data_IF_727722006494
#
_entry.id   IF_727722006494
#
_cell.length_a   1.000
_cell.length_b   1.000
_cell.length_c   1.000
_cell.angle_alpha   90.00
_cell.angle_beta   90.00
_cell.angle_gamma   90.00
#
_symmetry.space_group_name_H-M   'P 1'
#
loop_
_entity.id
_entity.type
_entity.pdbx_description
1 polymer ?
#
# COMPACT_ATOMS: atom_id res chain seq x y z
N UNK A 1 -2.90 -10.33 -14.38
CA UNK A 1 -1.51 -10.47 -14.35
C UNK A 1 -1.02 -10.82 -12.75
N UNK A 2 -0.35 -11.30 -12.29
CA UNK A 2 0.10 -11.32 -11.04
C UNK A 2 1.79 -10.99 -11.17
N UNK A 3 2.25 -9.61 -10.41
CA UNK A 3 3.52 -9.23 -10.77
C UNK A 3 4.44 -9.67 -8.89
N UNK A 4 4.90 -10.42 -8.69
CA UNK A 4 5.58 -10.78 -7.72
C UNK A 4 6.70 -10.43 -7.38
N UNK A 5 7.17 -9.82 -6.46
CA UNK A 5 8.91 -9.64 -5.46
C UNK A 5 9.23 -9.99 -4.34
N UNK A 6 10.45 -10.39 -4.29
CA UNK A 6 10.63 -11.36 -3.46
C UNK A 6 11.58 -10.09 -2.45
N UNK A 7 11.84 -9.84 -1.09
CA UNK A 7 12.32 -9.39 -0.52
C UNK A 7 13.21 -10.41 0.24
N UNK A 8 14.14 -10.56 -0.10
CA UNK A 8 15.36 -11.31 1.09
C UNK A 8 15.86 -10.15 2.37
N UNK A 9 15.69 -11.12 3.29
CA UNK A 9 16.52 -10.56 4.80
C UNK A 9 15.72 -9.84 4.92
N UNK A 10 14.12 -9.86 4.58
CA UNK A 10 13.21 -8.48 4.88
C UNK A 10 12.82 -8.32 6.63
N UNK A 11 13.03 -9.30 7.30
CA UNK A 11 12.21 -9.52 8.49
C UNK A 11 13.09 -10.43 9.52
N UNK A 12 13.17 -9.47 10.69
CA UNK A 12 14.26 -10.98 11.73
C UNK A 12 13.45 -11.01 12.42
N UNK A 13 13.43 -12.59 12.42
CA UNK A 13 12.88 -13.46 12.70
C UNK A 13 13.42 -14.78 12.53
N UNK A 14 13.33 -16.10 13.65
CA UNK A 14 13.21 -17.23 13.48
C UNK A 14 12.29 -17.98 12.65
N UNK A 15 11.16 -17.59 11.53
CA UNK A 15 10.29 -18.06 11.04
C UNK A 15 10.89 -18.64 9.80
N UNK A 16 10.06 -19.55 9.65
CA UNK A 16 10.25 -20.12 7.94
C UNK A 16 9.01 -20.24 7.31
N UNK A 17 9.03 -19.57 6.19
CA UNK A 17 7.78 -18.93 5.19
C UNK A 17 7.77 -19.70 3.95
N UNK A 18 6.82 -20.45 3.93
CA UNK A 18 6.68 -20.65 2.08
C UNK A 18 5.27 -20.46 1.29
N UNK A 19 5.40 -20.38 -0.01
CA UNK A 19 4.31 -19.63 -0.81
C UNK A 19 3.83 -20.73 -1.54
N UNK A 20 2.46 -20.79 -1.66
CA UNK A 20 2.14 -21.66 -3.37
C UNK A 20 0.88 -20.90 -3.95
N UNK A 21 1.46 -20.90 -4.94
CA UNK A 21 0.52 -20.05 -6.28
C UNK A 21 -0.72 -21.19 -6.71
N UNK A 22 -1.89 -21.10 -7.09
CA UNK A 22 -2.36 -21.70 -8.36
C UNK A 22 -3.40 -20.20 -8.98
N UNK A 23 -3.90 -21.00 -9.91
CA UNK A 23 -4.85 -19.78 -10.93
C UNK A 23 -5.08 -18.86 -10.45
N UNK A 24 -6.17 -18.31 -9.11
CA UNK A 24 -6.18 -17.43 -8.22
C UNK A 24 -6.14 -17.96 -6.99
N UNK A 25 -5.46 -18.80 -6.49
CA UNK A 25 -5.57 -18.91 -4.97
C UNK A 25 -3.48 -18.88 -4.85
N UNK A 26 -4.03 -18.20 -3.25
CA UNK A 26 -2.50 -17.75 -2.52
C UNK A 26 -2.80 -18.49 -1.25
N UNK A 27 -1.67 -19.67 -1.37
CA UNK A 27 -1.55 -20.17 0.34
C UNK A 27 -0.15 -20.15 0.74
N UNK A 28 -0.33 -19.50 1.97
CA UNK A 28 0.83 -19.11 2.42
C UNK A 28 1.02 -20.10 3.66
N UNK A 29 2.41 -20.40 4.08
CA UNK A 29 2.43 -21.22 5.41
C UNK A 29 3.54 -19.98 6.06
N UNK A 30 3.50 -20.33 7.34
CA UNK A 30 4.62 -19.72 8.60
C UNK A 30 4.59 -20.62 9.37
N UNK A 31 5.49 -21.62 9.33
CA UNK A 31 5.32 -22.65 10.00
C UNK A 31 5.20 -23.56 10.30
N UNK A 32 3.98 -24.12 10.99
CA UNK A 32 3.12 -25.02 11.18
C UNK A 32 1.83 -23.97 10.75
N UNK A 33 1.63 -22.67 10.55
CA UNK A 33 -0.05 -22.80 10.39
C UNK A 33 0.20 -22.25 8.79
N UNK A 34 -1.06 -21.66 8.15
CA UNK A 34 -1.60 -21.88 6.94
C UNK A 34 -2.64 -20.71 6.84
N UNK A 35 -2.59 -20.00 6.04
CA UNK A 35 -3.42 -19.09 5.54
C UNK A 35 -3.71 -18.84 3.93
N UNK A 36 -4.93 -19.02 3.64
CA UNK A 36 -5.29 -19.19 2.03
C UNK A 36 -6.25 -17.92 1.60
N UNK A 37 -5.89 -17.54 0.25
CA UNK A 37 -6.35 -16.26 -0.10
C UNK A 37 -7.09 -16.75 -1.07
N UNK A 38 -8.07 -16.24 -2.00
CA UNK A 38 -8.42 -16.50 -3.51
C UNK A 38 -8.36 -14.85 -3.38
N UNK A 39 -7.05 -14.66 -4.97
CA UNK A 39 -6.77 -13.35 -5.22
C UNK A 39 -8.38 -12.60 -5.90
N UNK A 40 -9.18 -13.64 -6.62
CA UNK A 40 -10.43 -13.16 -7.18
C UNK A 40 -11.14 -12.12 -6.45
N UNK A 41 -11.26 -12.88 -5.18
CA UNK A 41 -12.65 -12.05 -4.60
C UNK A 41 -11.82 -10.91 -4.16
N UNK A 42 -10.71 -10.62 -4.03
CA UNK A 42 -10.17 -9.53 -3.23
C UNK A 42 -10.65 -8.11 -3.94
N UNK A 43 -10.93 -7.47 -3.25
CA UNK A 43 -11.44 -6.02 -3.83
C UNK A 43 -10.98 -5.12 -4.38
N UNK A 44 -10.89 -4.67 -5.84
CA UNK A 44 -10.91 -3.70 -6.11
C UNK A 44 -9.74 -2.61 -5.84
N UNK A 45 -8.87 -1.92 -4.97
CA UNK A 45 -7.96 -1.04 -4.86
C UNK A 45 -7.79 -0.92 -3.58
N UNK A 46 -7.98 -2.20 -2.99
CA UNK A 46 -7.16 -2.79 -1.78
C UNK A 46 -5.91 -3.25 -1.40
N UNK A 47 -5.51 -3.05 -0.46
CA UNK A 47 -4.05 -3.97 0.34
C UNK A 47 -4.66 -5.03 1.46
N UNK A 48 -4.04 -6.52 1.35
CA UNK A 48 -4.09 -7.29 2.27
C UNK A 48 -2.62 -7.65 2.38
N UNK A 49 -2.52 -7.49 3.91
CA UNK A 49 -1.44 -8.06 4.42
C UNK A 49 -1.48 -9.59 5.27
N UNK A 50 -0.68 -10.53 5.10
CA UNK A 50 -0.54 -11.82 5.96
C UNK A 50 0.32 -11.10 7.06
N UNK A 51 0.11 -11.37 7.83
CA UNK A 51 0.41 -10.71 9.54
C UNK A 51 0.86 -12.20 10.62
N UNK A 52 2.07 -11.64 11.36
CA UNK A 52 1.78 -13.00 12.43
C UNK A 52 2.07 -12.39 13.60
N UNK A 53 1.22 -12.19 14.98
CA UNK A 53 1.18 -12.24 15.79
C UNK A 53 1.81 -12.32 16.68
N UNK A 54 3.27 -12.10 17.08
CA UNK A 54 4.32 -12.89 17.84
C UNK A 54 4.08 -13.58 19.00
N UNK A 55 3.04 -12.50 19.77
CA UNK A 55 2.81 -12.78 21.31
C UNK A 55 1.82 -14.20 21.36
N UNK A 56 0.38 -14.47 20.07
CA UNK A 56 -0.20 -15.01 19.99
C UNK A 56 0.39 -16.72 19.29
N UNK A 57 1.27 -16.45 18.37
CA UNK A 57 1.23 -16.58 17.61
C UNK A 57 0.61 -17.23 16.27
N UNK A 58 -0.68 -16.54 16.36
CA UNK A 58 -1.32 -16.66 15.56
C UNK A 58 -1.41 -15.98 13.82
N UNK A 59 -1.24 -16.72 13.15
CA UNK A 59 -0.99 -16.48 11.51
C UNK A 59 -2.18 -15.95 10.48
N UNK A 60 -2.64 -15.11 10.10
CA UNK A 60 -3.96 -14.42 9.48
C UNK A 60 -3.67 -13.60 8.43
N UNK A 61 -4.86 -13.67 7.59
CA UNK A 61 -4.49 -11.78 6.77
C UNK A 61 -5.58 -11.20 6.84
N UNK A 62 -4.99 -9.45 7.15
CA UNK A 62 -5.18 -8.76 7.23
C UNK A 62 -6.02 -8.18 5.72
N UNK A 63 -7.65 -7.94 5.74
CA UNK A 63 -7.86 -7.07 4.58
C UNK A 63 -8.11 -5.64 5.12
N UNK A 64 -8.06 -4.73 3.45
CA UNK A 64 -8.26 -3.67 4.26
C UNK A 64 -7.03 -2.82 4.80
N UNK A 65 -5.96 -2.95 4.59
CA UNK A 65 -4.50 -2.81 5.07
C UNK A 65 -4.84 -1.26 5.15
N UNK A 66 -4.96 -0.73 4.13
CA UNK A 66 -5.00 0.74 3.75
C UNK A 66 -5.37 1.38 4.61
N UNK A 67 -6.97 1.28 4.81
CA UNK A 67 -7.92 1.61 5.49
C UNK A 67 -7.79 1.99 7.06
N UNK A 68 -7.42 0.24 7.50
CA UNK A 68 -6.62 0.54 8.66
C UNK A 68 -5.50 1.98 8.94
N UNK A 69 -4.80 1.83 8.70
CA UNK A 69 -3.56 2.97 8.55
C UNK A 69 -4.15 4.18 8.07
N UNK A 70 -5.21 4.68 7.92
CA UNK A 70 -6.24 5.78 7.95
C UNK A 70 -6.39 6.29 9.29
N UNK A 71 -7.50 4.70 9.66
CA UNK A 71 -7.77 5.26 11.30
C UNK A 71 -7.07 5.33 12.25
N UNK A 72 -5.90 4.95 11.55
CA UNK A 72 -4.43 5.05 13.05
C UNK A 72 -3.21 5.79 12.81
N UNK A 73 -3.36 6.70 11.53
CA UNK A 73 -2.63 8.05 11.38
C UNK A 73 -1.25 7.63 11.49
N UNK A 74 -0.80 6.11 10.94
CA UNK A 74 0.37 5.49 10.68
C UNK A 74 0.87 4.88 9.17
N UNK A 75 2.19 4.98 8.96
CA UNK A 75 2.70 4.38 7.64
C UNK A 75 2.57 2.77 8.40
N UNK A 76 2.96 2.34 6.65
CA UNK A 76 2.59 0.37 6.79
C UNK A 76 4.01 0.27 8.33
N UNK A 77 5.12 0.91 8.07
CA UNK A 77 6.21 0.69 9.24
C UNK A 77 5.72 1.15 10.27
N UNK A 78 5.58 1.55 10.47
CA UNK A 78 5.38 2.91 11.99
C UNK A 78 4.24 1.65 13.28
N UNK A 79 2.97 0.99 12.15
CA UNK A 79 1.83 0.25 12.54
C UNK A 79 2.87 -1.33 13.07
N UNK A 80 3.45 -1.58 12.08
CA UNK A 80 4.33 -3.28 12.44
C UNK A 80 5.19 -2.92 13.76
N UNK A 81 6.07 -2.20 13.56
CA UNK A 81 6.39 -1.62 14.62
C UNK A 81 6.01 -1.12 16.15
N UNK A 82 5.10 -0.16 15.99
CA UNK A 82 3.99 0.08 17.15
C UNK A 82 3.32 -1.27 17.85
N UNK A 83 2.62 -1.91 16.93
CA UNK A 83 2.21 -3.21 17.37
C UNK A 83 2.94 -4.29 17.61
N UNK A 84 4.36 -4.44 17.19
CA UNK A 84 5.44 -5.71 17.05
C UNK A 84 4.71 -6.76 16.46
N UNK A 85 4.35 -6.26 15.74
CA UNK A 85 3.39 -7.72 14.44
C UNK A 85 4.00 -7.61 13.18
N UNK A 86 4.94 -9.04 12.47
CA UNK A 86 5.82 -9.52 11.71
C UNK A 86 4.62 -9.06 10.16
N UNK A 87 5.18 -9.03 9.65
CA UNK A 87 4.09 -9.25 8.08
C UNK A 87 4.75 -9.57 7.03
N UNK A 88 4.37 -10.45 6.40
CA UNK A 88 5.32 -11.66 5.59
C UNK A 88 4.71 -11.02 3.88
N UNK A 89 3.48 -10.96 3.51
CA UNK A 89 2.95 -10.92 2.23
C UNK A 89 2.01 -9.50 1.99
N UNK A 90 2.32 -9.05 1.10
CA UNK A 90 1.43 -7.56 0.99
C UNK A 90 0.55 -7.89 -0.66
N UNK A 91 -0.63 -7.76 -0.55
CA UNK A 91 -1.11 -8.36 -2.31
C UNK A 91 -1.88 -6.78 -2.08
N UNK A 92 -1.54 -6.13 -3.07
CA UNK A 92 -1.93 -4.98 -3.68
C UNK A 92 -3.15 -5.50 -5.06
N UNK A 93 -4.27 -5.01 -4.77
CA UNK A 93 -5.46 -5.21 -6.00
C UNK A 93 -5.71 -4.28 -6.70
N UNK A 94 -5.73 -4.17 -8.18
CA UNK A 94 -5.91 -3.03 -9.11
C UNK A 94 -6.67 -3.69 -10.11
N UNK A 95 -8.23 -3.46 -10.13
CA UNK A 95 -8.87 -4.08 -11.78
C UNK A 95 -8.44 -5.67 -11.00
N UNK A 96 -8.61 -6.65 -12.23
CA UNK A 96 -7.73 -8.02 -12.20
C UNK A 96 -6.49 -8.20 -12.07
N UNK A 97 -5.44 -6.86 -11.69
CA UNK A 97 -4.09 -7.50 -11.63
C UNK A 97 -3.65 -7.55 -10.35
N UNK A 98 -2.99 -8.01 -9.54
CA UNK A 98 -2.08 -8.08 -8.22
C UNK A 98 -0.91 -7.78 -8.45
N UNK A 99 -0.28 -6.88 -7.17
CA UNK A 99 1.03 -6.81 -7.06
C UNK A 99 1.23 -7.07 -5.70
N UNK A 100 1.90 -8.27 -5.76
CA UNK A 100 2.59 -9.06 -4.43
C UNK A 100 3.91 -9.12 -4.01
N UNK A 101 3.93 -8.86 -2.72
CA UNK A 101 5.43 -8.59 -2.38
C UNK A 101 5.57 -9.55 -1.17
N UNK A 102 6.47 -10.33 -1.31
CA UNK A 102 6.77 -11.40 -0.05
C UNK A 102 7.95 -10.88 0.53
N UNK A 103 8.22 -10.55 1.91
CA UNK A 103 9.22 -10.12 2.65
C UNK A 103 9.72 -11.89 3.67
N UNK A 104 11.15 -12.14 3.41
CA UNK A 104 11.66 -13.31 3.55
C UNK A 104 12.26 -13.15 5.09
N UNK A 105 12.08 -13.69 6.06
CA UNK A 105 12.54 -14.28 7.15
C UNK A 105 14.23 -14.14 7.29
N UNK A 106 15.28 -13.72 7.90
CA UNK A 106 16.37 -13.67 8.11
C UNK A 106 17.18 -15.09 7.79
N UNK A 107 18.34 -15.17 7.16
CA UNK A 107 18.46 -16.62 7.07
C UNK A 107 17.90 -17.74 6.00
N UNK A 108 16.85 -17.09 5.59
CA UNK A 108 16.00 -17.75 4.45
C UNK A 108 16.36 -16.87 3.30
N UNK A 109 17.12 -17.68 1.93
CA UNK A 109 17.57 -16.74 1.14
C UNK A 109 16.63 -16.92 -0.09
N UNK A 110 16.25 -18.13 0.04
CA UNK A 110 14.62 -18.15 -1.10
C UNK A 110 13.36 -18.49 -1.04
N UNK A 111 12.18 -17.95 -1.30
CA UNK A 111 11.04 -18.58 -1.06
C UNK A 111 10.76 -19.87 -1.88
N UNK A 112 10.13 -20.66 -0.01
CA UNK A 112 10.19 -21.94 -0.68
C UNK A 112 8.82 -22.15 -1.54
N UNK A 113 8.36 -23.23 -1.79
CA UNK A 113 7.43 -23.12 -2.65
C UNK A 113 7.46 -24.88 -3.48
N UNK A 114 6.12 -25.60 -3.23
CA UNK A 114 5.65 -26.44 -4.04
C UNK A 114 4.99 -27.02 -5.43
N UNK A 115 4.84 -25.76 -5.93
CA UNK A 115 3.76 -25.08 -6.72
C UNK A 115 4.88 -24.31 -8.00
N UNK A 116 5.95 -24.06 -7.37
CA UNK A 116 6.25 -22.43 -8.40
C UNK A 116 8.05 -22.64 -7.96
N UNK A 117 8.56 -22.47 -9.22
CA UNK A 117 10.67 -21.81 -8.71
C UNK A 117 10.66 -20.37 -8.85
N UNK A 118 10.67 -19.93 -7.48
CA UNK A 118 10.54 -18.48 -6.96
C UNK A 118 12.16 -17.81 -7.17
N UNK A 119 12.85 -18.31 -7.66
CA UNK A 119 14.20 -18.04 -8.10
C UNK A 119 14.44 -17.32 -9.40
N UNK A 120 13.34 -17.53 -10.33
CA UNK A 120 13.47 -16.58 -11.46
C UNK A 120 12.39 -15.24 -11.38
N UNK A 121 11.65 -15.29 -10.01
CA UNK A 121 10.96 -13.84 -9.74
C UNK A 121 11.84 -12.84 -9.67
N UNK A 122 11.79 -11.53 -9.54
CA UNK A 122 12.35 -10.20 -9.24
C UNK A 122 12.99 -10.37 -7.71
N UNK A 123 14.00 -10.72 -6.91
CA UNK A 123 14.83 -10.22 -5.74
C UNK A 123 14.87 -8.98 -5.87
N UNK A 124 14.73 -8.31 -4.61
CA UNK A 124 14.69 -7.05 -4.88
C UNK A 124 15.05 -6.39 -3.06
N UNK A 125 16.06 -5.48 -3.21
CA UNK A 125 16.51 -4.95 -1.61
C UNK A 125 15.23 -4.32 -1.05
N UNK A 126 15.36 -4.23 0.40
CA UNK A 126 14.79 -3.59 1.39
C UNK A 126 14.62 -1.85 0.90
N UNK A 127 15.64 -1.57 0.92
CA UNK A 127 16.21 -0.12 0.32
C UNK A 127 14.92 0.26 -0.87
N UNK A 128 15.11 -0.63 -1.74
CA UNK A 128 14.06 -0.16 -3.74
C UNK A 128 12.60 -0.22 -3.05
N UNK A 129 12.05 -0.38 -1.47
CA UNK A 129 10.98 -1.06 -1.82
C UNK A 129 10.08 0.53 -1.84
N UNK A 130 10.24 1.62 -1.70
CA UNK A 130 9.37 2.67 -1.93
C UNK A 130 9.42 3.03 -3.73
N UNK A 131 10.81 2.75 -4.30
CA UNK A 131 10.91 2.76 -5.64
C UNK A 131 9.81 1.90 -6.59
N UNK A 132 10.07 0.76 -6.30
CA UNK A 132 9.13 -0.31 -6.68
C UNK A 132 7.59 0.01 -6.21
N UNK A 133 6.90 0.68 -4.94
CA UNK A 133 6.29 1.18 -5.16
C UNK A 133 5.35 2.25 -5.42
N UNK A 134 6.33 2.90 -5.74
CA UNK A 134 6.01 3.94 -6.91
C UNK A 134 5.38 3.33 -8.46
N UNK A 135 6.33 2.71 -8.84
CA UNK A 135 5.89 2.02 -10.62
C UNK A 135 4.86 1.16 -10.12
N UNK A 136 3.99 0.82 -8.89
CA UNK A 136 3.03 -0.01 -9.07
C UNK A 136 1.93 0.94 -8.74
N UNK A 137 2.02 2.13 -8.33
CA UNK A 137 1.06 2.86 -8.04
C UNK A 137 0.67 4.29 -8.64
N UNK A 138 -0.04 5.24 -8.38
CA UNK A 138 0.04 6.77 -8.15
C UNK A 138 0.84 7.81 -7.83
N UNK A 139 1.03 8.90 -8.50
CA UNK A 139 2.03 9.87 -7.52
C UNK A 139 1.22 10.89 -8.13
N UNK A 140 0.92 12.44 -7.09
CA UNK A 140 0.73 13.35 -7.49
C UNK A 140 1.55 14.64 -6.96
N UNK A 141 2.04 15.35 -7.54
CA UNK A 141 2.89 16.47 -7.74
C UNK A 141 2.39 18.02 -7.53
N UNK A 142 1.80 18.36 -6.17
CA UNK A 142 1.68 19.63 -6.13
C UNK A 142 2.21 20.90 -6.74
N UNK A 143 1.67 21.53 -7.65
CA UNK A 143 1.85 23.21 -7.76
C UNK A 143 2.07 24.03 -6.59
N UNK A 144 1.13 25.59 -7.00
CA UNK A 144 1.39 26.07 -5.61
C UNK A 144 -0.41 25.39 -5.07
N UNK A 145 -0.33 25.78 -4.10
CA UNK A 145 -1.23 25.74 -3.04
C UNK A 145 -1.70 27.13 -2.67
N UNK A 146 -3.00 27.70 -2.09
CA UNK A 146 -3.06 28.91 -1.46
C UNK A 146 -4.42 29.45 -0.87
N UNK A 147 -4.05 29.46 0.44
CA UNK A 147 -5.34 29.90 1.44
C UNK A 147 -5.46 31.31 1.14
N UNK A 148 -7.33 31.59 0.58
CA UNK A 148 -7.67 32.20 0.81
C UNK A 148 -9.53 32.76 0.67
N UNK A 149 -9.92 33.66 1.94
CA UNK A 149 -11.17 33.97 1.97
C UNK A 149 -12.04 32.41 1.67
N UNK A 150 -11.16 32.09 3.37
CA UNK A 150 -12.26 30.38 3.68
C UNK A 150 -12.04 29.53 2.33
N UNK A 151 -10.92 29.44 2.13
CA UNK A 151 -11.04 28.40 0.54
C UNK A 151 -9.61 28.09 0.87
N UNK A 152 -9.50 26.72 -0.05
CA UNK A 152 -8.17 26.22 -0.34
C UNK A 152 -7.94 26.07 -1.71
N UNK A 153 -7.03 26.35 -2.85
CA UNK A 153 -7.54 26.39 -3.97
C UNK A 153 -5.37 26.26 -4.79
N UNK A 154 -5.69 25.47 -5.52
CA UNK A 154 -4.47 25.25 -5.98
C UNK A 154 -4.21 24.15 -7.21
N UNK A 155 -3.29 23.62 -7.77
CA UNK A 155 -3.17 22.91 -8.70
C UNK A 155 -2.05 21.34 -8.42
N UNK A 156 -2.46 20.58 -9.15
CA UNK A 156 -1.15 19.44 -9.03
C UNK A 156 -1.29 18.62 -10.16
N UNK A 157 -0.06 17.98 -10.46
CA UNK A 157 0.18 16.92 -11.80
C UNK A 157 -0.15 16.03 -10.97
N UNK A 158 -1.12 14.55 -12.01
CA UNK A 158 -1.34 13.34 -11.71
C UNK A 158 -0.85 12.79 -12.16
N UNK A 159 -0.04 11.79 -11.92
CA UNK A 159 0.39 10.59 -12.69
C UNK A 159 -0.07 8.69 -12.56
N UNK A 160 -0.43 8.10 -13.16
CA UNK A 160 -0.79 6.62 -13.10
C UNK A 160 0.30 5.89 -13.64
N UNK A 161 0.74 4.74 -12.99
CA UNK A 161 1.18 3.33 -13.64
C UNK A 161 -0.22 2.63 -14.08
N UNK A 162 0.26 1.93 -15.15
CA UNK A 162 -0.17 1.17 -15.73
C UNK A 162 -0.39 0.27 -15.41
N UNK A 163 -0.59 -0.49 -14.03
CA UNK A 163 -0.86 -0.98 -13.17
C UNK A 163 -2.51 -0.36 -12.33
N UNK A 164 -1.73 0.61 -11.87
CA UNK A 164 -3.16 1.28 -11.31
C UNK A 164 -4.61 1.47 -11.71
N UNK A 165 -5.95 0.77 -11.48
CA UNK A 165 -7.12 1.09 -12.19
C UNK A 165 -7.78 2.24 -11.71
N UNK A 166 -7.88 2.08 -10.53
CA UNK A 166 -8.91 2.45 -9.55
C UNK A 166 -8.86 4.40 -9.86
N UNK A 167 -10.01 4.84 -9.44
CA UNK A 167 -10.08 6.95 -9.29
C UNK A 167 -9.15 6.82 -8.37
N UNK A 168 -8.54 7.72 -8.67
CA UNK A 168 -8.12 8.65 -7.12
C UNK A 168 -8.18 9.58 -7.33
N UNK A 169 -8.36 10.31 -5.92
CA UNK A 169 -9.04 11.75 -5.54
C UNK A 169 -8.36 12.60 -5.33
N UNK A 170 -8.25 14.01 -5.31
CA UNK A 170 -7.80 14.99 -4.06
C UNK A 170 -9.06 15.53 -3.55
N UNK A 171 -8.73 15.56 -2.23
CA UNK A 171 -9.48 15.67 -0.93
C UNK A 171 -8.87 16.65 0.33
N UNK A 172 -9.88 17.56 0.83
CA UNK A 172 -9.72 18.16 1.90
C UNK A 172 -11.00 18.18 2.97
N UNK A 173 -10.79 18.11 4.09
CA UNK A 173 -12.13 18.47 5.11
C UNK A 173 -13.58 17.39 4.43
N UNK A 174 -13.15 16.49 3.81
CA UNK A 174 -14.62 15.67 3.68
C UNK A 174 -14.75 16.05 2.04
N UNK A 175 -14.67 17.05 1.21
CA UNK A 175 -14.59 17.23 0.00
C UNK A 175 -13.93 16.74 -0.97
N UNK A 176 -14.21 16.24 -2.37
CA UNK A 176 -13.47 15.47 -3.01
C UNK A 176 -13.44 15.95 -4.30
N UNK A 177 -12.59 15.65 -4.97
CA UNK A 177 -12.31 15.59 -6.69
C UNK A 177 -11.33 14.71 -7.49
N UNK A 178 -12.46 14.06 -8.09
CA UNK A 178 -11.40 12.81 -9.18
C UNK A 178 -10.39 13.51 -9.85
N UNK A 179 -9.40 13.02 -10.15
CA UNK A 179 -7.91 13.67 -10.93
C UNK A 179 -8.36 12.77 -12.09
N UNK A 180 -7.40 13.66 -13.02
CA UNK A 180 -7.32 13.07 -14.43
C UNK A 180 -5.91 13.09 -14.33
N UNK A 181 -5.43 12.19 -15.21
CA UNK A 181 -4.34 12.34 -15.77
C UNK A 181 -3.79 13.38 -16.53
N UNK A 182 -2.30 13.87 -15.82
CA UNK A 182 -2.03 15.34 -16.26
C UNK A 182 -2.22 15.84 -14.92
N UNK A 183 -2.42 17.39 -15.56
CA UNK A 183 -3.06 18.98 -14.85
C UNK A 183 -3.98 18.76 -14.34
N UNK A 184 -4.26 18.91 -12.86
CA UNK A 184 -5.52 18.97 -12.32
C UNK A 184 -5.93 20.32 -11.22
N UNK A 185 -6.81 21.25 -11.71
CA UNK A 185 -7.08 22.09 -10.30
C UNK A 185 -8.22 21.81 -9.60
N UNK A 186 -7.79 22.13 -7.95
CA UNK A 186 -9.00 21.82 -7.03
C UNK A 186 -9.22 23.10 -6.54
N UNK A 187 -10.18 23.35 -5.60
CA UNK A 187 -11.00 24.47 -4.86
C UNK A 187 -11.96 24.20 -3.79
N UNK A 188 -11.11 23.93 -2.34
CA UNK A 188 -12.39 23.54 -1.45
C UNK A 188 -12.64 24.49 -0.81
N UNK A 189 -13.90 24.14 0.77
CA UNK A 189 -13.66 25.08 1.82
C UNK A 189 -12.47 24.84 2.18
N UNK A 190 -11.99 26.32 3.13
CA UNK A 190 -10.91 25.30 3.98
C UNK A 190 -10.96 25.08 5.56
N UNK A 191 -9.82 24.22 5.81
CA UNK A 191 -10.75 23.61 6.98
C UNK A 191 -9.21 23.38 7.74
N UNK A 192 -8.67 24.32 8.94
CA UNK A 192 -7.39 24.22 9.84
C UNK A 192 -7.15 22.81 10.20
N UNK A 193 -8.12 21.96 10.28
CA UNK A 193 -7.87 20.60 11.30
C UNK A 193 -7.34 19.23 10.10
N UNK A 194 -6.72 19.75 8.85
CA UNK A 194 -7.04 18.61 7.77
C UNK A 194 -5.83 18.94 6.73
N UNK A 195 -5.09 18.36 6.31
CA UNK A 195 -4.28 18.60 4.82
C UNK A 195 -5.00 18.09 3.66
N UNK A 196 -4.05 18.36 2.53
CA UNK A 196 -4.49 18.10 1.35
C UNK A 196 -4.13 16.64 1.19
N UNK A 197 -5.41 15.36 0.53
CA UNK A 197 -4.57 14.19 0.62
C UNK A 197 -5.13 13.77 -0.92
N UNK A 198 -4.38 13.09 -1.51
CA UNK A 198 -4.78 12.19 -2.72
C UNK A 198 -4.69 10.58 -2.18
N UNK A 199 -5.94 9.81 -2.93
CA UNK A 199 -6.46 8.59 -2.47
C UNK A 199 -7.83 8.43 -2.81
N UNK A 200 -8.25 7.24 -2.43
CA UNK A 200 -10.05 6.94 -2.37
C UNK A 200 -10.97 8.40 -2.30
N UNK A 201 -11.17 8.34 -3.21
CA UNK A 201 -12.90 9.12 -2.38
C UNK A 201 -12.65 9.40 -0.85
N UNK A 202 -12.75 10.93 0.04
CA UNK A 202 -12.63 11.46 1.29
C UNK A 202 -11.32 10.45 1.96
N UNK A 203 -10.26 9.97 1.43
CA UNK A 203 -9.38 9.32 1.87
C UNK A 203 -8.31 10.07 3.14
N UNK A 204 -7.73 9.67 3.54
CA UNK A 204 -6.59 10.53 4.06
C UNK A 204 -5.49 9.76 4.33
N UNK A 205 -4.83 9.06 3.60
CA UNK A 205 -3.23 8.68 3.39
C UNK A 205 -2.23 9.58 3.73
N UNK A 206 -2.06 9.60 5.44
CA UNK A 206 -0.73 10.38 5.24
C UNK A 206 0.13 10.31 4.66
N UNK A 207 1.05 9.47 3.99
CA UNK A 207 1.93 9.04 2.98
C UNK A 207 1.72 9.89 1.60
N UNK A 208 0.49 10.18 1.87
CA UNK A 208 0.36 10.78 0.45
C UNK A 208 -0.65 12.51 0.77
N UNK A 209 -0.01 12.84 1.64
CA UNK A 209 -0.98 14.12 2.25
C UNK A 209 0.48 14.99 1.38
N UNK A 210 -0.17 16.33 0.99
CA UNK A 210 0.01 17.04 0.25
C UNK A 210 0.55 18.01 1.02
N UNK A 211 1.71 18.41 1.68
CA UNK A 211 2.32 19.49 2.23
C UNK A 211 2.32 20.92 1.84
N UNK A 212 0.80 21.54 2.71
CA UNK A 212 0.57 22.96 1.78
C UNK A 212 1.68 24.09 2.62
N UNK A 213 2.82 24.65 2.08
CA UNK A 213 3.15 25.60 2.14
C UNK A 213 2.67 27.12 1.77
N UNK A 214 1.48 26.91 2.65
CA UNK A 214 0.72 28.69 2.48
C UNK A 214 1.26 29.31 3.53
N UNK A 215 1.73 31.00 3.28
CA UNK A 215 1.40 32.11 4.36
C UNK A 215 -0.32 32.00 4.42
N UNK A 216 -0.36 32.44 5.84
CA UNK A 216 -1.59 32.48 6.22
C UNK A 216 -1.39 34.26 6.10
N UNK A 217 -2.67 34.64 5.20
CA UNK A 217 -2.87 36.02 5.04
C UNK A 217 -4.09 36.42 5.22
#
# INVERSE_FOLDING_TARGET
MNSIYIFPEAIHTEDTISLDLEENGLRFFCNNKRVVIDLAALRSGSSTVILKNPITGTVYPLFNFREILQVMDLGPQELLQTLRINGYVQIDKSGKDTFIKVFLPNGQPELKSRTHDFSRFPHVAMADLHKLDRAFSWSAHTGKVQIHYGRIEGSLVFDRSTFWKEPVYVSHAGQSQELTEGENWFSFVWSPSEDVYCGPQCGRYKGRALHISGYQR
#
